data_IF_210629181762
#
_entry.id   IF_210629181762
#
_cell.length_a   1.000
_cell.length_b   1.000
_cell.length_c   1.000
_cell.angle_alpha   90.00
_cell.angle_beta   90.00
_cell.angle_gamma   90.00
#
_symmetry.space_group_name_H-M   'P 1'
#
loop_
_entity.id
_entity.type
_entity.pdbx_description
1 polymer ?
#
# COMPACT_ATOMS: atom_id res chain seq x y z
N UNK A 1 11.29 -17.55 -12.57
CA UNK A 1 11.11 -17.33 -11.22
C UNK A 1 10.76 -16.50 -10.42
N UNK A 2 11.64 -15.14 -11.05
CA UNK A 2 11.49 -14.41 -9.71
C UNK A 2 9.99 -13.20 -10.21
N UNK A 3 9.84 -13.18 -10.77
CA UNK A 3 8.44 -12.14 -11.13
C UNK A 3 7.17 -12.34 -10.70
N UNK A 4 6.66 -14.25 -10.90
CA UNK A 4 5.82 -14.80 -10.48
C UNK A 4 5.64 -15.01 -8.38
N UNK A 5 7.00 -15.17 -7.75
CA UNK A 5 6.80 -15.03 -6.85
C UNK A 5 7.14 -13.73 -6.45
N UNK A 6 7.14 -12.48 -6.93
CA UNK A 6 6.73 -11.34 -6.30
C UNK A 6 5.33 -10.77 -6.31
N UNK A 7 4.89 -11.19 -7.30
CA UNK A 7 3.49 -10.84 -7.72
C UNK A 7 2.54 -11.45 -6.90
N UNK A 8 2.75 -12.77 -6.34
CA UNK A 8 2.29 -13.50 -5.17
C UNK A 8 2.60 -12.97 -3.96
N UNK A 9 3.89 -12.66 -3.71
CA UNK A 9 4.10 -12.08 -2.24
C UNK A 9 3.39 -10.43 -1.50
N UNK A 10 3.13 -10.12 -3.12
CA UNK A 10 2.29 -8.75 -3.25
C UNK A 10 1.24 -8.82 -2.79
N UNK A 11 0.03 -10.16 -4.04
CA UNK A 11 -0.92 -10.06 -3.38
C UNK A 11 -0.79 -10.89 -1.59
N UNK A 12 0.09 -11.14 -1.15
CA UNK A 12 -0.37 -11.92 0.24
C UNK A 12 0.13 -11.15 0.96
N UNK A 13 0.81 -10.14 0.84
CA UNK A 13 1.07 -8.70 1.83
C UNK A 13 -0.54 -7.69 1.62
N UNK A 14 -1.22 -7.38 0.70
CA UNK A 14 -2.31 -6.85 0.48
C UNK A 14 -3.56 -7.34 1.55
N UNK A 15 -3.80 -8.82 0.82
CA UNK A 15 -4.58 -9.77 1.83
C UNK A 15 -4.70 -9.66 2.91
N UNK A 16 -3.61 -10.03 3.22
CA UNK A 16 -2.83 -10.34 5.05
C UNK A 16 -3.06 -9.34 5.75
N UNK A 17 -3.13 -8.28 5.14
CA UNK A 17 -3.18 -6.38 5.52
C UNK A 17 -4.75 -5.99 5.75
N UNK A 18 -5.71 -6.44 5.12
CA UNK A 18 -7.25 -6.52 5.57
C UNK A 18 -7.35 -7.39 6.97
N UNK A 19 -6.56 -8.44 6.84
CA UNK A 19 -6.60 -9.62 8.37
C UNK A 19 -6.22 -8.53 9.55
N UNK A 20 -5.16 -7.77 9.31
CA UNK A 20 -4.89 -7.09 10.05
C UNK A 20 -5.64 -5.40 10.64
N UNK A 21 -6.41 -4.84 9.81
CA UNK A 21 -7.20 -3.76 9.90
C UNK A 21 -8.30 -4.68 10.44
N UNK A 22 -8.52 -5.70 10.29
CA UNK A 22 -9.96 -6.31 10.96
C UNK A 22 -9.71 -6.32 12.15
N UNK A 23 -8.38 -6.79 12.48
CA UNK A 23 -7.81 -6.90 14.14
C UNK A 23 -7.71 -6.15 15.11
N UNK A 24 -7.53 -4.53 14.08
CA UNK A 24 -6.94 -3.31 15.02
C UNK A 24 -5.69 -3.50 15.13
N UNK A 25 -5.15 -4.08 14.17
CA UNK A 25 -3.49 -3.89 14.39
C UNK A 25 -2.20 -3.69 13.70
N UNK A 26 -1.44 -3.05 13.87
CA UNK A 26 -0.24 -2.76 12.57
C UNK A 26 0.88 -3.59 13.19
N UNK A 27 1.39 -3.40 11.85
CA UNK A 27 2.76 -4.20 11.97
C UNK A 27 4.06 -3.20 12.10
N UNK A 28 3.87 -2.93 13.56
CA UNK A 28 5.05 -2.07 14.32
C UNK A 28 5.72 -3.35 15.38
N UNK A 29 7.23 -3.12 15.41
CA UNK A 29 7.79 -3.57 16.19
C UNK A 29 7.50 -2.83 18.01
N UNK A 30 7.48 -3.94 18.96
CA UNK A 30 7.30 -3.58 20.52
C UNK A 30 7.96 -2.32 20.60
N UNK A 31 9.46 -1.97 20.27
CA UNK A 31 10.10 -1.03 20.51
C UNK A 31 10.01 -0.13 19.29
N UNK A 32 9.19 0.13 18.47
CA UNK A 32 9.33 0.72 17.33
C UNK A 32 8.15 1.93 17.55
N UNK A 33 8.65 2.99 16.60
CA UNK A 33 7.61 4.08 16.38
C UNK A 33 7.00 4.46 14.86
N UNK A 34 5.78 3.95 14.79
CA UNK A 34 4.88 4.66 13.51
C UNK A 34 5.54 5.52 13.10
N UNK A 35 5.74 5.90 11.48
CA UNK A 35 5.87 6.65 11.02
C UNK A 35 4.60 6.71 10.37
N UNK A 36 3.65 7.14 10.07
CA UNK A 36 2.75 6.99 8.83
C UNK A 36 3.01 8.01 7.49
N UNK A 37 2.79 7.52 5.97
CA UNK A 37 3.20 8.17 5.39
C UNK A 37 1.75 8.20 3.80
N UNK A 38 0.89 7.70 4.01
CA UNK A 38 -0.01 7.42 3.39
C UNK A 38 -1.58 8.50 3.45
N UNK A 39 -1.15 9.60 4.55
CA UNK A 39 -2.48 10.54 4.75
C UNK A 39 -2.78 11.12 3.47
N UNK A 40 -1.79 11.61 2.23
CA UNK A 40 -2.28 12.20 1.30
C UNK A 40 -3.09 11.37 0.36
N UNK A 41 -2.57 10.43 -0.03
CA UNK A 41 -3.21 9.24 -0.81
C UNK A 41 -4.63 8.52 -0.56
N UNK A 42 -5.36 8.85 0.92
CA UNK A 42 -6.34 7.52 1.38
C UNK A 42 -7.79 8.43 0.44
N UNK A 43 -8.06 9.53 0.39
CA UNK A 43 -9.09 10.21 -0.33
C UNK A 43 -9.22 9.88 -1.73
N UNK A 44 -8.03 9.71 -1.98
CA UNK A 44 -7.98 8.82 -3.83
C UNK A 44 -8.70 7.39 -3.91
N UNK A 45 -8.01 6.79 -2.65
CA UNK A 45 -8.09 5.07 -2.73
C UNK A 45 -9.63 5.29 -2.25
N UNK A 46 -10.25 5.84 -1.43
CA UNK A 46 -11.57 5.80 -1.31
C UNK A 46 -12.62 6.55 -2.19
N UNK A 47 -12.20 7.50 -2.94
CA UNK A 47 -12.95 7.65 -3.58
C UNK A 47 -12.82 6.81 -5.23
N UNK A 48 -11.65 6.06 -5.66
CA UNK A 48 -11.52 5.36 -6.55
C UNK A 48 -12.49 3.68 -5.73
N UNK A 49 -12.68 3.21 -5.06
CA UNK A 49 -13.31 2.11 -4.01
C UNK A 49 -14.57 2.85 -4.28
N UNK A 50 -15.53 4.01 -3.87
CA UNK A 50 -16.80 4.62 -4.10
C UNK A 50 -17.11 4.11 -5.80
N UNK A 51 -16.22 4.49 -6.82
CA UNK A 51 -16.74 4.21 -8.32
C UNK A 51 -16.82 3.05 -8.41
N UNK A 52 -15.79 1.80 -8.03
CA UNK A 52 -15.85 1.00 -8.45
C UNK A 52 -17.60 0.33 -7.60
N UNK A 53 -17.74 0.75 -6.66
CA UNK A 53 -19.27 0.13 -5.97
C UNK A 53 -20.46 0.39 -7.17
N UNK A 54 -20.25 1.84 -7.50
CA UNK A 54 -21.13 3.06 -8.12
C UNK A 54 -21.11 1.38 -10.21
N UNK A 55 -19.95 1.54 -10.40
CA UNK A 55 -19.72 0.51 -11.59
C UNK A 55 -20.58 -0.89 -11.34
N UNK A 56 -20.35 -1.13 -10.11
CA UNK A 56 -20.88 -3.07 -9.76
C UNK A 56 -21.72 -2.59 -9.99
N UNK A 57 -22.82 -1.64 -9.12
CA UNK A 57 -24.09 -1.08 -8.94
C UNK A 57 -24.77 -1.50 -10.99
N UNK A 58 -23.97 -0.24 -11.66
CA UNK A 58 -24.25 -0.37 -12.99
C UNK A 58 -24.31 -1.57 -13.85
N UNK A 59 -23.12 -2.62 -13.37
CA UNK A 59 -23.31 -3.81 -14.49
C UNK A 59 -24.13 -4.84 -13.86
N UNK A 60 -25.12 -4.38 -12.49
CA UNK A 60 -26.26 -5.46 -11.98
C UNK A 60 -27.36 -4.85 -12.98
N UNK A 61 -27.34 -3.88 -13.62
CA UNK A 61 -28.43 -3.02 -14.15
C UNK A 61 -28.61 -3.65 -15.78
N UNK A 62 -27.24 -4.37 -16.34
CA UNK A 62 -26.90 -4.88 -17.93
C UNK A 62 -27.08 -6.41 -17.83
N UNK A 63 -27.91 -6.67 -19.16
CA UNK A 63 -27.75 -8.35 -19.22
C UNK A 63 -26.43 -8.70 -20.22
N UNK A 64 -25.92 -9.09 -19.17
CA UNK A 64 -24.28 -9.49 -19.85
C UNK A 64 -23.94 -10.87 -20.39
N UNK A 65 -25.60 -11.60 -20.35
CA UNK A 65 -25.75 -13.34 -20.15
C UNK A 65 -24.95 -13.86 -18.57
N UNK A 66 -25.04 -14.98 -18.23
CA UNK A 66 -24.76 -15.56 -17.05
C UNK A 66 -22.94 -15.62 -17.26
N UNK A 67 -22.93 -15.81 -17.99
CA UNK A 67 -20.99 -15.96 -18.28
C UNK A 67 -20.52 -15.11 -18.52
N UNK A 68 -21.32 -13.99 -19.23
CA UNK A 68 -20.32 -12.72 -18.92
C UNK A 68 -20.62 -11.81 -18.04
N UNK A 69 -21.93 -11.91 -17.28
CA UNK A 69 -22.25 -11.36 -15.69
C UNK A 69 -21.35 -11.72 -14.77
N UNK A 70 -20.89 -13.60 -14.65
CA UNK A 70 -20.19 -13.77 -13.56
C UNK A 70 -19.10 -13.68 -13.66
N UNK A 71 -18.36 -13.53 -14.84
CA UNK A 71 -16.78 -12.78 -15.05
C UNK A 71 -16.55 -11.49 -14.78
N UNK A 72 -17.81 -10.40 -14.88
CA UNK A 72 -17.63 -9.45 -14.68
C UNK A 72 -17.69 -8.90 -13.14
N UNK A 73 -19.01 -10.02 -12.69
CA UNK A 73 -19.00 -10.16 -10.93
C UNK A 73 -17.50 -10.69 -10.17
N UNK A 74 -16.79 -11.34 -10.58
CA UNK A 74 -15.70 -12.26 -10.28
C UNK A 74 -14.50 -10.77 -10.20
N UNK A 75 -14.24 -10.20 -11.67
CA UNK A 75 -13.20 -9.00 -10.94
C UNK A 75 -13.81 -8.00 -10.85
N UNK A 76 -14.59 -8.03 -10.28
CA UNK A 76 -15.59 -6.38 -9.47
C UNK A 76 -15.00 -6.87 -8.75
N UNK A 77 -15.27 -8.06 -7.71
CA UNK A 77 -15.19 -8.30 -6.26
C UNK A 77 -13.50 -8.67 -6.04
N UNK A 78 -12.72 -8.82 -7.20
CA UNK A 78 -11.27 -9.24 -6.85
C UNK A 78 -10.62 -7.45 -7.13
N UNK A 79 -11.17 -6.74 -7.68
CA UNK A 79 -10.78 -5.41 -7.61
C UNK A 79 -11.00 -4.66 -6.71
N UNK A 80 -12.31 -4.41 -6.07
CA UNK A 80 -12.91 -4.13 -4.63
C UNK A 80 -11.71 -4.66 -3.74
N UNK A 81 -11.29 -5.77 -3.64
CA UNK A 81 -10.99 -6.74 -2.53
C UNK A 81 -9.38 -6.24 -2.58
N UNK A 82 -8.82 -5.87 -3.80
CA UNK A 82 -7.19 -5.53 -4.34
C UNK A 82 -7.09 -3.92 -3.60
N UNK A 83 -8.29 -3.29 -3.71
CA UNK A 83 -8.80 -1.49 -3.56
C UNK A 83 -8.12 -1.35 -1.71
N UNK A 84 -9.30 -2.41 -1.24
CA UNK A 84 -9.44 -2.73 0.34
C UNK A 84 -7.84 -2.88 0.55
N UNK A 85 -7.34 -4.08 0.25
CA UNK A 85 -5.80 -4.66 0.34
C UNK A 85 -4.79 -3.57 0.18
N UNK A 86 -5.08 -2.48 -0.48
CA UNK A 86 -3.66 -1.29 -0.51
C UNK A 86 -4.33 -0.29 0.17
N UNK A 87 -5.87 0.00 0.84
CA UNK A 87 -5.81 0.60 1.62
C UNK A 87 -5.51 0.34 3.24
N UNK A 88 -5.79 -0.80 3.45
CA UNK A 88 -5.50 -1.43 4.53
C UNK A 88 -3.66 -1.56 4.78
N UNK A 89 -3.12 -1.78 3.66
CA UNK A 89 -1.78 -1.77 3.69
C UNK A 89 -1.26 -0.40 3.98
N UNK A 90 -1.49 0.62 3.50
CA UNK A 90 -1.20 1.97 3.66
C UNK A 90 -1.26 2.06 5.57
N UNK A 91 -2.43 1.84 5.43
CA UNK A 91 -2.75 2.04 7.11
C UNK A 91 -2.59 1.28 8.28
N UNK A 92 -2.09 -0.41 8.15
CA UNK A 92 -1.27 -1.43 8.61
C UNK A 92 -0.14 -1.75 9.00
N UNK A 93 1.03 -1.07 7.72
CA UNK A 93 2.23 -1.37 7.22
C UNK A 93 2.49 0.28 6.98
N UNK A 94 2.86 1.19 8.22
CA UNK A 94 3.39 2.48 8.27
C UNK A 94 5.42 2.25 8.09
N UNK A 95 6.01 3.33 7.49
CA UNK A 95 7.48 3.28 8.41
C UNK A 95 7.44 3.03 9.20
N UNK A 96 8.57 2.64 9.99
CA UNK A 96 8.96 2.24 11.12
C UNK A 96 10.17 2.79 11.70
N UNK A 97 10.49 3.13 13.06
CA UNK A 97 11.99 3.34 13.47
C UNK A 97 11.86 2.71 14.72
N UNK A 98 13.10 2.02 14.81
CA UNK A 98 13.08 1.57 16.11
C UNK A 98 14.31 1.68 16.31
N UNK A 99 15.02 1.29 17.45
CA UNK A 99 16.77 1.81 18.37
C UNK A 99 17.36 1.06 17.41
N UNK A 100 17.57 0.17 15.99
CA UNK A 100 18.17 -0.35 15.92
C UNK A 100 18.00 -0.12 14.02
N UNK A 101 16.48 0.06 13.81
CA UNK A 101 17.27 -0.11 12.09
C UNK A 101 15.70 1.20 11.74
N UNK A 102 15.83 1.65 10.70
CA UNK A 102 14.39 2.27 10.17
C UNK A 102 14.17 1.62 8.78
N UNK A 103 12.86 1.61 9.30
CA UNK A 103 11.78 0.71 7.73
C UNK A 103 11.55 1.80 7.15
N UNK A 104 11.70 1.59 6.02
CA UNK A 104 10.71 1.99 5.45
C UNK A 104 9.99 1.60 4.12
N UNK A 105 8.50 1.90 3.86
CA UNK A 105 7.69 0.40 3.28
C UNK A 105 6.91 1.50 2.29
N UNK A 106 6.68 0.84 1.26
CA UNK A 106 5.51 1.64 0.15
C UNK A 106 5.01 0.80 -0.13
N UNK A 107 3.39 0.34 -0.03
CA UNK A 107 2.56 -0.47 0.16
C UNK A 107 3.10 -2.20 0.06
N UNK A 108 2.72 -2.61 -0.76
CA UNK A 108 3.42 -4.10 -0.73
C UNK A 108 4.45 -4.04 -1.65
N UNK A 109 5.20 -3.39 -2.49
CA UNK A 109 6.04 -3.14 -3.72
C UNK A 109 7.26 -2.31 -3.22
N UNK A 110 7.75 -1.94 -1.96
CA UNK A 110 8.72 -1.55 -1.43
C UNK A 110 9.18 -1.78 -0.01
N UNK A 111 10.03 -2.58 0.42
CA UNK A 111 10.01 -2.44 1.86
C UNK A 111 11.89 -2.67 2.52
N UNK A 112 12.63 -1.47 2.34
CA UNK A 112 13.53 -1.35 2.78
C UNK A 112 14.01 -1.52 4.39
N UNK A 113 14.96 -2.02 4.98
CA UNK A 113 15.35 -1.65 5.93
C UNK A 113 17.05 -1.06 6.30
N UNK A 114 17.39 -0.19 6.51
CA UNK A 114 18.43 0.98 7.49
C UNK A 114 18.97 0.93 8.36
N UNK A 115 20.07 0.00 9.12
CA UNK A 115 20.70 0.06 10.01
C UNK A 115 20.89 1.05 10.68
N UNK A 116 20.61 1.91 11.83
CA UNK A 116 20.41 3.18 12.65
C UNK A 116 22.17 3.88 12.38
N UNK A 117 22.91 2.52 12.37
CA UNK A 117 24.33 2.92 12.55
C UNK A 117 24.88 3.32 11.04
N UNK A 118 24.35 3.10 10.02
CA UNK A 118 24.59 3.83 8.77
C UNK A 118 23.76 5.04 8.14
N UNK A 119 22.87 6.11 9.11
CA UNK A 119 22.20 6.95 9.31
C UNK A 119 23.00 8.01 9.40
N UNK A 120 23.44 9.18 9.32
CA UNK A 120 23.89 10.39 9.89
C UNK A 120 22.95 11.03 10.42
N UNK A 121 21.87 11.21 9.88
CA UNK A 121 20.68 12.14 10.56
C UNK A 121 19.63 12.01 9.70
N UNK A 122 18.21 12.19 10.13
CA UNK A 122 17.00 12.01 9.90
C UNK A 122 16.08 13.46 10.03
N UNK A 123 16.04 13.74 8.86
CA UNK A 123 15.31 15.11 8.94
C UNK A 123 13.79 14.99 7.91
N UNK A 124 12.99 15.19 8.19
CA UNK A 124 11.72 15.48 7.52
C UNK A 124 11.33 16.45 6.58
N UNK A 125 11.29 16.85 5.74
CA UNK A 125 10.86 17.65 4.80
C UNK A 125 9.68 17.00 4.01
N UNK A 126 8.91 18.21 3.48
CA UNK A 126 7.62 17.92 2.73
C UNK A 126 8.00 18.88 1.64
N UNK A 127 8.10 18.08 0.43
CA UNK A 127 8.44 18.68 -0.91
C UNK A 127 8.17 18.03 -1.50
N UNK A 128 7.55 19.21 -2.78
CA UNK A 128 6.80 18.36 -4.03
C UNK A 128 8.08 18.07 -5.11
N UNK A 129 7.65 16.67 -5.36
CA UNK A 129 8.74 16.02 -6.33
C UNK A 129 8.37 16.24 -7.62
N UNK A 130 9.04 16.11 -8.48
CA UNK A 130 8.28 16.45 -9.95
C UNK A 130 8.59 14.81 -10.46
N UNK A 131 9.54 14.02 -10.01
CA UNK A 131 10.05 12.85 -9.84
C UNK A 131 9.51 11.31 -9.60
N UNK A 132 8.86 10.52 -10.64
CA UNK A 132 7.85 9.89 -10.38
C UNK A 132 8.59 8.31 -9.37
N UNK A 133 9.88 8.59 -9.02
CA UNK A 133 10.76 7.35 -8.48
C UNK A 133 10.53 8.04 -6.67
N UNK A 134 10.27 6.92 -6.10
CA UNK A 134 9.79 6.94 -4.54
C UNK A 134 11.05 7.14 -3.98
N UNK A 135 12.11 7.27 -4.35
CA UNK A 135 13.55 7.35 -3.23
C UNK A 135 14.43 7.96 -4.84
N UNK A 136 14.58 9.08 -4.12
CA UNK A 136 15.75 9.83 -5.25
C UNK A 136 17.02 9.75 -4.27
N UNK A 137 18.02 9.62 -4.93
CA UNK A 137 19.32 9.96 -4.57
C UNK A 137 19.65 11.76 -4.87
N UNK A 138 19.63 12.37 -3.92
CA UNK A 138 20.10 14.04 -4.12
C UNK A 138 21.64 14.28 -3.09
N UNK A 139 22.52 13.90 -4.09
CA UNK A 139 24.29 13.96 -3.65
C UNK A 139 24.44 12.64 -2.51
N UNK A 140 24.47 13.36 -1.09
CA UNK A 140 24.73 12.05 -0.21
C UNK A 140 23.33 11.87 0.54
N UNK A 141 22.20 12.37 0.36
CA UNK A 141 20.77 12.38 0.76
C UNK A 141 20.07 11.31 -0.09
N UNK A 142 19.59 10.28 0.22
CA UNK A 142 18.70 9.77 0.21
C UNK A 142 17.06 10.60 0.69
N UNK A 143 16.54 11.06 -0.56
CA UNK A 143 15.24 11.57 -0.34
C UNK A 143 14.02 10.30 -0.76
N UNK A 144 12.98 10.53 -0.04
CA UNK A 144 11.86 10.47 0.11
C UNK A 144 10.74 10.90 -0.54
N UNK A 145 10.21 10.48 -2.15
CA UNK A 145 9.18 11.72 -2.75
C UNK A 145 7.56 11.29 -2.21
#
# INVERSE_FOLDING_TARGET
>A
MGVIRRLLRHEAVLFSSIGLLLAGRKDVPADGVALPYAGPQRPMVIVFFAVALVETGAFLLVDFGALGGTILLVAEIYSAAWLLGYLATTITRPHTLSPRELRLRVVALFDLRVPLTDVESLTRRNETHSSARTLVWRGEELVMA
#
